data_IF_030378958042
#
_entry.id   IF_030378958042
#
_cell.length_a   1.000
_cell.length_b   1.000
_cell.length_c   1.000
_cell.angle_alpha   90.00
_cell.angle_beta   90.00
_cell.angle_gamma   90.00
#
_symmetry.space_group_name_H-M   'P 1'
#
loop_
_entity.id
_entity.type
_entity.pdbx_description
1 polymer ?
#
# COMPACT_ATOMS: atom_id res chain seq x y z
N UNK A 1 6.14 -35.16 6.16
CA UNK A 1 7.05 -34.77 5.27
C UNK A 1 8.05 -33.53 6.28
N UNK A 2 6.60 -32.36 6.25
CA UNK A 2 7.24 -31.14 7.35
C UNK A 2 8.35 -31.23 8.49
N UNK A 3 7.42 -32.36 9.52
CA UNK A 3 8.17 -32.53 10.86
C UNK A 3 9.53 -33.21 10.70
N UNK A 4 10.32 -33.28 9.39
CA UNK A 4 11.96 -33.59 9.22
C UNK A 4 12.40 -32.49 8.96
N UNK A 5 12.22 -31.54 7.99
CA UNK A 5 12.45 -30.78 7.28
C UNK A 5 13.05 -29.30 7.96
N UNK A 6 11.33 -28.73 8.33
CA UNK A 6 11.20 -27.02 8.91
C UNK A 6 11.78 -27.37 10.69
N UNK A 7 12.60 -28.53 11.27
CA UNK A 7 13.57 -28.55 12.16
C UNK A 7 15.02 -27.69 11.92
N UNK A 8 15.43 -28.53 10.53
CA UNK A 8 16.09 -28.26 10.22
C UNK A 8 16.43 -26.81 9.25
N UNK A 9 15.11 -26.01 8.64
CA UNK A 9 15.09 -24.61 8.19
C UNK A 9 15.37 -23.69 9.45
N UNK A 10 14.30 -24.15 10.85
CA UNK A 10 14.48 -23.25 11.62
C UNK A 10 16.14 -23.09 12.53
N UNK A 11 16.91 -24.26 12.52
CA UNK A 11 17.92 -24.04 12.93
C UNK A 11 19.21 -23.55 12.25
N UNK A 12 18.82 -23.34 10.91
CA UNK A 12 19.17 -22.81 9.54
C UNK A 12 19.26 -20.88 9.61
N UNK A 13 17.82 -20.56 10.41
CA UNK A 13 17.15 -19.44 10.40
C UNK A 13 18.19 -18.72 11.75
N UNK A 14 18.68 -19.28 12.26
CA UNK A 14 19.34 -18.79 13.47
C UNK A 14 21.18 -18.20 13.16
N UNK A 15 21.23 -18.67 12.05
CA UNK A 15 22.62 -18.39 11.11
C UNK A 15 23.01 -17.41 10.02
N UNK A 16 23.45 -16.43 10.53
CA UNK A 16 23.79 -14.70 9.59
C UNK A 16 23.51 -15.53 8.34
N UNK A 17 25.14 -16.80 8.01
CA UNK A 17 25.34 -17.53 6.84
C UNK A 17 24.85 -18.45 6.38
N UNK A 18 23.47 -18.39 6.51
CA UNK A 18 22.02 -19.81 6.37
C UNK A 18 21.22 -18.32 5.99
N UNK A 19 21.16 -17.00 5.82
CA UNK A 19 19.83 -16.64 6.11
C UNK A 19 19.13 -16.52 4.68
N UNK A 20 19.71 -15.89 3.34
CA UNK A 20 19.15 -16.09 2.35
C UNK A 20 18.32 -17.76 1.90
N UNK A 21 18.84 -18.78 2.31
CA UNK A 21 18.81 -19.88 1.82
C UNK A 21 17.36 -20.62 2.99
N UNK A 22 17.50 -20.07 4.06
CA UNK A 22 17.01 -20.63 5.18
C UNK A 22 15.21 -20.09 5.16
N UNK A 23 15.65 -18.59 5.21
CA UNK A 23 14.47 -17.45 4.89
C UNK A 23 12.98 -18.08 3.40
N UNK A 24 14.16 -17.92 2.26
CA UNK A 24 13.20 -18.33 1.07
C UNK A 24 12.75 -19.82 1.25
N UNK A 25 13.33 -20.56 1.56
CA UNK A 25 12.72 -22.25 2.28
C UNK A 25 11.82 -22.07 3.17
N UNK A 26 12.02 -21.39 4.48
CA UNK A 26 10.73 -21.05 4.78
C UNK A 26 9.70 -20.52 4.30
N UNK A 27 9.55 -18.88 3.81
CA UNK A 27 8.89 -18.46 2.76
C UNK A 27 7.98 -19.51 2.26
N UNK A 28 8.72 -20.67 1.35
CA UNK A 28 7.98 -21.22 0.54
C UNK A 28 7.22 -22.28 1.22
N UNK A 29 7.55 -23.10 2.22
CA UNK A 29 6.70 -23.97 3.11
C UNK A 29 5.42 -23.45 3.55
N UNK A 30 5.69 -21.74 4.29
CA UNK A 30 4.62 -21.01 4.69
C UNK A 30 3.51 -20.64 3.57
N UNK A 31 3.86 -20.86 2.16
CA UNK A 31 2.77 -20.35 0.95
C UNK A 31 2.35 -21.60 0.77
N UNK A 32 2.87 -22.68 0.54
CA UNK A 32 2.84 -23.77 0.16
C UNK A 32 1.56 -24.76 0.74
N UNK A 33 1.74 -25.33 1.89
CA UNK A 33 1.78 -26.03 2.82
C UNK A 33 0.81 -25.44 3.97
N UNK A 34 0.32 -24.51 3.69
CA UNK A 34 -0.91 -23.45 4.52
C UNK A 34 -2.11 -24.90 5.55
N UNK A 35 -2.17 -25.78 5.35
CA UNK A 35 -2.96 -26.74 5.46
C UNK A 35 -2.42 -27.91 6.70
N UNK A 36 -0.85 -27.51 6.64
CA UNK A 36 -0.44 -28.79 7.32
C UNK A 36 0.54 -27.61 8.20
N UNK A 37 0.86 -26.27 8.51
CA UNK A 37 1.41 -25.64 9.10
C UNK A 37 0.86 -25.28 10.63
N UNK A 38 -0.31 -25.66 10.79
CA UNK A 38 -0.97 -25.31 11.99
C UNK A 38 -0.43 -26.24 13.87
N UNK A 39 0.12 -27.20 13.25
CA UNK A 39 0.54 -28.15 14.42
C UNK A 39 2.35 -27.43 14.65
N UNK A 40 3.23 -26.16 13.87
CA UNK A 40 4.18 -26.10 14.31
C UNK A 40 4.59 -24.44 13.83
N UNK A 41 3.10 -23.81 14.45
CA UNK A 41 2.96 -22.66 13.56
C UNK A 41 3.65 -21.85 15.45
N UNK A 42 4.08 -21.97 16.47
CA UNK A 42 4.52 -22.22 17.96
C UNK A 42 5.96 -21.56 17.45
N UNK A 43 6.44 -22.78 16.80
CA UNK A 43 7.92 -23.12 16.92
C UNK A 43 8.25 -21.82 16.09
N UNK A 44 7.50 -21.94 14.72
CA UNK A 44 8.01 -21.37 13.42
C UNK A 44 7.72 -19.88 14.30
N UNK A 45 6.79 -19.16 14.84
CA UNK A 45 6.31 -17.88 15.12
C UNK A 45 8.18 -17.55 16.09
N UNK A 46 8.05 -18.55 17.61
CA UNK A 46 9.25 -17.94 18.04
C UNK A 46 10.49 -17.97 18.10
N UNK A 47 10.74 -18.56 16.61
CA UNK A 47 12.01 -18.71 16.69
C UNK A 47 12.48 -17.49 15.43
N UNK A 48 11.37 -17.14 14.82
CA UNK A 48 11.41 -16.15 13.75
C UNK A 48 11.56 -14.85 14.94
N UNK A 49 10.57 -14.60 15.57
CA UNK A 49 10.60 -13.25 17.00
C UNK A 49 12.18 -12.95 17.41
N UNK A 50 12.59 -13.77 17.94
CA UNK A 50 14.11 -14.33 18.78
C UNK A 50 15.08 -13.53 17.32
N UNK A 51 14.93 -14.29 16.32
CA UNK A 51 15.97 -13.90 15.20
C UNK A 51 15.84 -12.08 14.74
N UNK A 52 14.38 -11.70 14.25
CA UNK A 52 14.29 -10.39 14.33
C UNK A 52 14.82 -9.32 15.19
N UNK A 53 14.33 -10.06 16.74
CA UNK A 53 14.87 -8.66 17.78
C UNK A 53 16.58 -9.11 17.86
N UNK A 54 16.85 -10.32 17.67
CA UNK A 54 18.44 -10.26 17.72
C UNK A 54 18.77 -9.68 16.24
N UNK A 55 18.74 -8.99 15.07
CA UNK A 55 19.04 -8.35 13.83
C UNK A 55 19.93 -9.74 13.45
N UNK A 56 19.21 -10.83 13.28
CA UNK A 56 20.59 -11.59 13.03
C UNK A 56 20.82 -11.48 11.31
N UNK A 57 19.36 -10.82 10.61
CA UNK A 57 19.30 -10.62 9.45
C UNK A 57 19.21 -9.75 8.77
N UNK A 58 19.64 -9.23 7.32
CA UNK A 58 19.62 -7.80 6.58
C UNK A 58 18.49 -7.62 6.38
N UNK A 59 17.73 -6.56 6.32
CA UNK A 59 16.59 -5.78 6.21
C UNK A 59 15.88 -6.31 5.21
N UNK A 60 16.38 -6.86 3.89
CA UNK A 60 15.35 -7.20 2.67
C UNK A 60 15.03 -9.00 3.38
N UNK A 61 15.23 -9.67 3.82
CA UNK A 61 15.50 -11.06 5.16
C UNK A 61 15.04 -10.93 5.49
N UNK A 62 14.79 -9.99 6.47
CA UNK A 62 13.81 -9.71 7.72
C UNK A 62 12.13 -9.56 6.66
N UNK A 63 12.07 -8.60 5.79
CA UNK A 63 10.60 -8.69 4.73
C UNK A 63 10.38 -9.96 3.87
N UNK A 64 11.46 -10.76 3.92
CA UNK A 64 10.87 -12.28 3.55
C UNK A 64 10.59 -12.72 4.37
N UNK A 65 11.31 -13.11 5.85
CA UNK A 65 10.47 -13.21 6.88
C UNK A 65 9.27 -13.07 7.28
N UNK A 66 8.98 -11.55 7.16
CA UNK A 66 7.62 -11.17 7.69
C UNK A 66 6.55 -11.48 6.52
N UNK A 67 6.88 -11.74 5.35
CA UNK A 67 6.23 -12.59 4.33
C UNK A 67 6.04 -13.85 4.64
N UNK A 68 6.76 -14.82 4.89
CA UNK A 68 6.52 -16.04 6.09
C UNK A 68 5.53 -16.18 6.70
N UNK A 69 5.76 -15.04 7.69
CA UNK A 69 4.64 -15.12 9.19
C UNK A 69 3.35 -14.69 8.28
N UNK A 70 3.38 -13.71 7.35
CA UNK A 70 1.83 -13.28 6.97
C UNK A 70 1.44 -15.27 6.14
N UNK A 71 2.12 -15.75 5.53
CA UNK A 71 1.33 -17.02 5.48
C UNK A 71 0.80 -17.52 6.17
N UNK A 72 1.84 -18.22 7.30
CA UNK A 72 1.75 -18.54 8.26
C UNK A 72 0.66 -18.63 9.31
N UNK A 73 0.38 -17.12 9.58
CA UNK A 73 -0.76 -16.32 10.42
C UNK A 73 -1.70 -16.96 9.59
N UNK A 74 -2.01 -16.29 8.29
CA UNK A 74 -3.10 -16.80 7.76
C UNK A 74 -4.10 -17.90 7.53
N UNK A 75 -2.80 -19.26 7.87
CA UNK A 75 -3.49 -20.70 7.52
C UNK A 75 -3.81 -21.02 9.36
N UNK A 76 -3.90 -20.35 10.28
CA UNK A 76 -4.24 -20.78 11.69
C UNK A 76 -6.30 -19.86 11.56
N UNK A 77 -6.27 -20.59 12.67
CA UNK A 77 -7.85 -20.46 13.21
C UNK A 77 -8.37 -18.93 13.16
N UNK A 78 -9.40 -18.40 12.74
CA UNK A 78 -9.73 -16.58 12.73
C UNK A 78 -9.50 -16.28 14.33
N UNK A 79 -9.87 -16.74 15.13
CA UNK A 79 -9.75 -16.54 16.84
C UNK A 79 -8.38 -16.20 17.00
N UNK A 80 -7.59 -17.13 16.81
CA UNK A 80 -5.97 -16.92 16.63
C UNK A 80 -5.24 -15.95 16.69
N UNK A 81 -5.54 -15.60 15.30
CA UNK A 81 -4.87 -14.64 13.88
C UNK A 81 -4.75 -13.15 14.92
N UNK A 82 -5.40 -12.70 15.57
CA UNK A 82 -5.18 -11.12 15.97
C UNK A 82 -4.46 -11.41 17.37
N UNK A 83 -4.54 -12.29 17.88
CA UNK A 83 -3.58 -12.70 18.98
C UNK A 83 -1.84 -12.57 18.75
N UNK A 84 -1.81 -13.77 17.91
CA UNK A 84 -0.53 -14.01 17.57
C UNK A 84 0.09 -12.80 16.29
N UNK A 85 -0.48 -12.27 15.70
CA UNK A 85 -0.61 -10.73 15.11
C UNK A 85 0.15 -9.70 16.54
N UNK A 86 -0.62 -9.71 17.01
CA UNK A 86 -0.59 -8.15 17.88
C UNK A 86 0.86 -8.90 18.47
N UNK A 87 0.77 -10.06 19.53
CA UNK A 87 2.34 -10.64 19.96
C UNK A 87 3.66 -10.46 18.67
N UNK A 88 3.37 -10.22 17.98
CA UNK A 88 4.64 -10.64 16.60
C UNK A 88 4.59 -9.15 16.62
N UNK A 89 3.90 -8.33 16.26
CA UNK A 89 4.29 -6.82 16.01
C UNK A 89 4.42 -5.72 17.43
N UNK A 90 4.25 -6.31 18.25
CA UNK A 90 4.11 -5.36 19.52
C UNK A 90 5.49 -4.53 19.30
N UNK A 91 6.76 -5.44 20.09
CA UNK A 91 7.86 -4.97 19.78
C UNK A 91 8.15 -4.20 18.95
N UNK A 92 8.11 -4.47 17.67
CA UNK A 92 7.94 -3.38 16.54
C UNK A 92 7.62 -1.93 17.04
N UNK A 93 5.96 -2.45 17.21
CA UNK A 93 5.17 -0.72 17.55
C UNK A 93 5.90 0.05 18.49
N UNK A 94 6.20 -0.62 19.26
CA UNK A 94 6.99 -0.11 20.77
C UNK A 94 8.56 0.83 20.07
N UNK A 95 9.41 0.05 19.47
CA UNK A 95 10.44 0.44 19.09
C UNK A 95 9.95 1.86 18.11
N UNK A 96 8.89 1.80 17.10
CA UNK A 96 8.31 2.50 16.62
C UNK A 96 8.11 4.24 17.47
N UNK A 97 6.86 3.45 18.14
CA UNK A 97 6.95 4.61 19.36
C UNK A 97 7.96 5.50 20.27
N UNK A 98 9.08 4.71 20.16
CA UNK A 98 10.36 5.48 21.19
C UNK A 98 11.37 6.20 20.09
N UNK A 99 11.19 5.59 19.08
CA UNK A 99 12.37 6.38 17.84
C UNK A 99 11.28 7.56 17.70
N UNK A 100 10.03 8.08 17.34
CA UNK A 100 8.90 8.99 17.00
C UNK A 100 9.47 9.88 18.48
N UNK A 101 9.48 9.97 19.51
CA UNK A 101 9.87 10.50 20.87
C UNK A 101 11.35 11.29 20.49
N UNK A 102 12.22 10.45 20.27
CA UNK A 102 13.89 11.15 19.55
C UNK A 102 14.00 11.91 19.00
N UNK A 103 14.95 12.70 18.51
CA UNK A 103 15.43 13.68 17.75
C UNK A 103 15.76 12.98 16.36
N UNK A 104 14.72 14.20 15.33
CA UNK A 104 15.14 13.23 14.15
C UNK A 104 16.59 13.15 13.83
N UNK A 105 16.99 11.99 13.45
CA UNK A 105 18.55 12.20 13.03
C UNK A 105 18.55 10.69 11.75
N UNK A 106 19.36 10.42 10.78
CA UNK A 106 19.21 9.64 10.34
C UNK A 106 19.33 8.19 10.55
N UNK A 107 19.88 7.35 11.72
CA UNK A 107 20.06 6.26 12.12
C UNK A 107 18.57 5.95 12.23
N UNK A 108 17.87 6.62 13.18
CA UNK A 108 16.12 6.86 12.99
C UNK A 108 15.38 6.83 12.20
N UNK A 109 16.12 7.36 10.97
CA UNK A 109 15.14 7.40 9.74
C UNK A 109 15.26 5.95 8.89
N UNK A 110 16.28 5.30 9.40
CA UNK A 110 16.29 4.00 9.00
C UNK A 110 15.89 3.19 9.61
N UNK A 111 15.59 3.16 10.89
CA UNK A 111 14.86 2.38 11.81
C UNK A 111 13.35 2.64 11.54
N UNK A 112 13.03 3.39 11.59
CA UNK A 112 11.56 3.85 11.04
C UNK A 112 10.98 2.93 9.73
N UNK A 113 11.98 3.12 8.44
CA UNK A 113 12.15 2.95 7.31
C UNK A 113 11.81 1.44 6.96
N UNK A 114 12.78 0.95 7.52
CA UNK A 114 12.65 -0.50 8.35
C UNK A 114 12.07 -1.19 9.03
N UNK A 115 11.27 -0.97 10.24
CA UNK A 115 9.83 -1.56 10.85
C UNK A 115 8.90 -0.92 10.03
N UNK A 116 8.63 0.03 8.85
CA UNK A 116 7.59 0.15 8.39
C UNK A 116 7.56 -0.96 7.47
N UNK A 117 8.94 -1.02 6.43
CA UNK A 117 9.01 -2.27 5.13
C UNK A 117 8.43 -3.39 5.74
N UNK A 118 8.71 -3.69 7.48
CA UNK A 118 8.59 -5.29 7.86
C UNK A 118 6.99 -5.44 7.78
N UNK A 119 6.13 -4.26 8.27
CA UNK A 119 4.66 -4.19 8.96
C UNK A 119 3.89 -4.31 7.24
N UNK A 120 4.69 -3.35 6.43
CA UNK A 120 4.07 -3.97 4.96
C UNK A 120 4.40 -4.69 3.85
N UNK A 121 5.40 -6.10 4.60
CA UNK A 121 5.46 -7.17 4.32
C UNK A 121 4.85 -8.03 4.73
N UNK A 122 4.75 -7.96 6.34
CA UNK A 122 3.72 -8.78 6.61
C UNK A 122 2.32 -8.58 6.11
N UNK A 123 1.87 -7.55 6.25
CA UNK A 123 0.45 -7.12 5.35
C UNK A 123 0.45 -7.60 4.10
N UNK A 124 1.41 -7.78 2.89
CA UNK A 124 1.75 -7.95 1.95
C UNK A 124 0.91 -9.79 1.13
N UNK A 125 0.69 -10.01 2.98
CA UNK A 125 0.65 -11.73 2.78
C UNK A 125 -0.46 -12.58 3.50
N UNK A 126 -0.83 -11.66 4.56
CA UNK A 126 -1.63 -12.07 5.69
C UNK A 126 -2.92 -11.96 5.02
N UNK A 127 -3.62 -12.57 4.38
CA UNK A 127 -5.00 -12.77 4.04
C UNK A 127 -5.78 -13.97 5.24
N UNK A 128 -6.47 -13.68 5.93
CA UNK A 128 -7.64 -14.48 6.88
C UNK A 128 -8.05 -14.91 5.75
N UNK A 129 -8.31 -16.40 6.00
CA UNK A 129 -8.70 -17.43 4.75
C UNK A 129 -10.69 -16.39 4.90
N UNK A 130 -11.13 -16.58 3.68
CA UNK A 130 -12.57 -15.75 3.28
C UNK A 130 -13.01 -17.30 3.63
N UNK A 131 -13.83 -17.38 4.06
CA UNK A 131 -14.61 -18.56 4.52
C UNK A 131 -15.06 -19.10 3.43
N UNK A 132 -14.68 -19.92 2.58
CA UNK A 132 -14.61 -20.89 1.40
C UNK A 132 -15.91 -21.45 1.51
N UNK A 133 -16.88 -21.09 0.82
CA UNK A 133 -18.85 -21.54 0.21
C UNK A 133 -19.87 -20.54 0.51
N UNK A 134 -19.65 -19.91 -0.12
CA UNK A 134 -20.55 -19.14 -1.09
C UNK A 134 -20.09 -19.11 -2.79
N UNK A 135 -20.91 -19.79 -3.47
CA UNK A 135 -20.87 -19.05 -5.22
C UNK A 135 -21.51 -17.84 -5.34
N UNK A 136 -21.16 -17.66 -6.71
CA UNK A 136 -20.89 -16.25 -7.11
C UNK A 136 -21.77 -15.26 -6.19
N UNK A 137 -21.78 -13.69 -6.14
CA UNK A 137 -22.60 -12.68 -6.25
C UNK A 137 -22.75 -11.95 -4.76
N UNK A 138 -22.81 -12.59 -3.46
CA UNK A 138 -22.75 -12.18 -2.41
C UNK A 138 -22.14 -12.47 -1.33
N UNK A 139 -21.25 -10.81 -1.38
CA UNK A 139 -20.05 -11.42 0.14
C UNK A 139 -20.95 -11.16 1.36
N UNK A 140 -21.16 -12.43 2.47
CA UNK A 140 -21.79 -12.33 4.08
C UNK A 140 -21.00 -11.21 4.21
N UNK A 141 -21.31 -10.41 4.99
CA UNK A 141 -20.57 -9.57 5.59
C UNK A 141 -19.32 -10.51 6.79
N UNK A 142 -18.43 -10.48 7.29
CA UNK A 142 -17.34 -11.03 8.08
C UNK A 142 -18.16 -10.36 9.66
N UNK A 143 -18.82 -11.22 10.29
CA UNK A 143 -19.24 -10.98 11.46
C UNK A 143 -18.14 -10.36 12.52
N UNK A 144 -16.87 -10.59 12.35
CA UNK A 144 -15.53 -10.26 13.24
C UNK A 144 -15.07 -9.22 11.86
N UNK A 145 -14.17 -8.13 12.71
CA UNK A 145 -13.66 -7.22 12.20
C UNK A 145 -12.73 -7.88 11.74
N UNK A 146 -11.53 -7.52 10.39
CA UNK A 146 -10.48 -7.65 9.69
C UNK A 146 -9.29 -7.95 10.45
N UNK A 147 -8.25 -8.80 11.31
CA UNK A 147 -7.02 -8.49 12.17
C UNK A 147 -6.25 -7.65 11.87
N UNK A 148 -5.91 -7.40 10.59
CA UNK A 148 -5.03 -6.34 9.85
C UNK A 148 -5.49 -4.80 9.80
N UNK A 149 -6.99 -4.85 9.90
CA UNK A 149 -7.51 -3.63 9.89
C UNK A 149 -7.41 -2.98 11.23
N UNK A 150 -8.10 -3.99 12.33
CA UNK A 150 -7.85 -3.63 13.59
C UNK A 150 -6.45 -3.31 14.32
N UNK A 151 -5.67 -3.62 13.48
CA UNK A 151 -4.57 -2.91 13.89
C UNK A 151 -3.82 -2.09 13.46
N UNK A 152 -4.13 -1.93 12.37
CA UNK A 152 -3.87 -0.18 11.31
C UNK A 152 -4.62 0.63 12.28
N UNK A 153 -5.65 0.45 12.62
CA UNK A 153 -6.61 1.41 13.29
C UNK A 153 -5.96 1.56 14.88
N UNK A 154 -5.32 0.50 15.30
CA UNK A 154 -4.55 0.78 16.49
C UNK A 154 -3.15 1.54 16.28
N UNK A 155 -2.45 1.43 15.22
CA UNK A 155 -1.34 1.94 14.66
C UNK A 155 -1.40 3.78 14.21
N UNK A 156 -2.95 3.91 14.02
CA UNK A 156 -3.02 5.19 12.77
C UNK A 156 -2.54 6.06 13.68
N UNK A 157 -3.04 6.55 14.70
CA UNK A 157 -2.10 7.16 15.54
C UNK A 157 -0.64 7.74 16.11
N UNK A 158 0.08 6.44 15.91
CA UNK A 158 1.47 6.32 16.08
C UNK A 158 2.06 6.49 14.19
N UNK A 159 1.17 6.35 13.06
CA UNK A 159 1.43 6.94 12.00
C UNK A 159 1.42 8.45 12.13
N UNK A 160 0.77 9.08 12.44
CA UNK A 160 0.37 10.71 12.11
C UNK A 160 1.80 10.94 13.06
N UNK A 161 1.96 10.81 14.43
CA UNK A 161 3.02 11.29 14.89
C UNK A 161 4.32 11.29 14.33
N UNK A 162 4.69 9.97 13.48
CA UNK A 162 5.37 9.82 11.96
C UNK A 162 5.41 10.86 11.72
N UNK A 163 4.44 10.93 10.86
CA UNK A 163 4.09 12.03 9.68
C UNK A 163 4.72 13.19 9.66
N UNK A 164 3.82 14.19 11.05
CA UNK A 164 3.99 15.04 11.63
C UNK A 164 5.86 15.31 11.77
N UNK A 165 6.58 14.93 12.01
CA UNK A 165 8.29 14.71 12.01
C UNK A 165 8.71 14.83 10.90
N UNK A 166 8.12 13.92 9.88
CA UNK A 166 8.66 13.15 8.98
C UNK A 166 8.50 13.78 7.50
N UNK A 167 7.17 14.00 7.34
CA UNK A 167 6.54 14.94 6.35
C UNK A 167 7.47 14.88 5.17
N UNK A 168 8.20 15.71 5.61
CA UNK A 168 9.24 16.37 3.89
C UNK A 168 10.34 15.23 3.94
N UNK A 169 10.46 14.06 4.37
CA UNK A 169 11.30 12.99 4.19
C UNK A 169 10.97 11.89 3.45
N UNK A 170 10.93 12.05 2.02
CA UNK A 170 10.53 10.98 0.77
C UNK A 170 10.26 9.78 1.58
N UNK A 171 11.41 9.18 1.72
CA UNK A 171 11.54 7.73 2.27
C UNK A 171 10.71 7.17 3.30
N UNK A 172 10.32 8.34 4.29
CA UNK A 172 9.79 7.87 5.63
C UNK A 172 8.12 7.95 4.70
N UNK A 173 7.83 9.05 3.83
CA UNK A 173 6.41 9.22 3.54
C UNK A 173 6.09 8.02 2.46
N UNK A 174 6.81 7.19 1.47
CA UNK A 174 6.96 6.21 0.70
C UNK A 174 6.45 5.29 1.82
N UNK A 175 7.85 4.71 2.91
CA UNK A 175 7.57 3.73 3.54
C UNK A 175 5.73 3.61 4.30
N UNK A 176 5.12 4.93 4.76
CA UNK A 176 4.38 4.97 5.07
C UNK A 176 3.00 4.43 4.12
N UNK A 177 2.95 4.91 3.09
CA UNK A 177 2.17 5.16 2.15
C UNK A 177 2.31 3.29 1.20
N UNK A 178 3.65 2.70 1.49
CA UNK A 178 3.92 1.33 1.36
C UNK A 178 3.15 0.79 2.20
N UNK A 179 2.75 0.54 3.88
CA UNK A 179 2.16 -0.01 4.48
C UNK A 179 0.91 -0.17 4.01
N UNK A 180 0.25 0.92 3.70
CA UNK A 180 -1.25 1.17 3.34
C UNK A 180 -1.44 0.37 2.17
N UNK A 181 -0.69 0.52 0.50
CA UNK A 181 -0.83 -0.02 -0.25
C UNK A 181 -0.78 -1.72 -0.18
N UNK A 182 0.32 -2.15 0.48
CA UNK A 182 0.54 -3.76 0.59
C UNK A 182 -0.90 -4.32 1.21
N UNK A 183 -1.09 -3.40 2.09
CA UNK A 183 -2.61 -3.52 2.98
C UNK A 183 -4.18 -3.25 2.32
N UNK A 184 -3.79 -2.61 1.27
CA UNK A 184 -5.50 -2.06 0.48
C UNK A 184 -5.49 -3.33 -0.49
N UNK A 185 -4.06 -3.53 -1.36
CA UNK A 185 -3.76 -4.64 -2.12
C UNK A 185 -4.65 -6.42 -1.53
N UNK A 186 -3.95 -6.92 -0.47
CA UNK A 186 -4.32 -7.69 0.57
C UNK A 186 -5.48 -7.67 0.88
N UNK A 187 -6.59 -6.66 1.41
CA UNK A 187 -7.66 -6.90 2.23
C UNK A 187 -8.71 -6.44 1.34
N UNK A 188 -8.38 -5.89 0.27
CA UNK A 188 -9.43 -5.51 -1.05
C UNK A 188 -10.93 -4.74 -0.46
N UNK A 189 -11.95 -5.36 -0.46
CA UNK A 189 -12.99 -4.52 0.19
C UNK A 189 -13.00 -4.54 1.64
N UNK A 190 -12.07 -5.86 2.19
CA UNK A 190 -12.55 -5.73 3.57
C UNK A 190 -11.84 -4.37 4.51
N UNK A 191 -10.70 -3.65 3.50
CA UNK A 191 -10.39 -2.40 4.12
C UNK A 191 -11.31 -1.02 4.06
N UNK A 192 -12.21 -1.32 3.63
CA UNK A 192 -13.04 -0.29 3.86
C UNK A 192 -13.21 0.54 4.85
N UNK A 193 -13.03 0.23 6.18
CA UNK A 193 -13.62 1.08 7.45
C UNK A 193 -12.06 2.08 7.62
N UNK A 194 -11.30 1.46 6.83
CA UNK A 194 -10.21 2.51 6.95
C UNK A 194 -10.03 3.49 5.53
N UNK A 195 -10.90 3.19 4.86
CA UNK A 195 -10.85 4.37 3.46
C UNK A 195 -11.28 5.63 3.81
N UNK A 196 -11.83 6.22 4.76
CA UNK A 196 -11.85 7.87 5.26
C UNK A 196 -10.74 8.08 5.60
N UNK A 197 -10.43 7.49 6.55
CA UNK A 197 -8.87 7.97 7.62
C UNK A 197 -8.32 7.92 6.55
N UNK A 198 -8.12 6.96 5.97
CA UNK A 198 -6.78 7.07 4.86
C UNK A 198 -6.44 8.46 3.45
N UNK A 199 -7.34 8.55 3.38
CA UNK A 199 -8.83 9.47 2.22
C UNK A 199 -7.71 11.03 2.82
N UNK A 200 -8.04 10.92 3.73
CA UNK A 200 -7.91 12.27 4.76
C UNK A 200 -6.11 12.77 4.95
N UNK A 201 -5.63 11.54 5.58
CA UNK A 201 -4.05 11.66 5.38
C UNK A 201 -3.59 11.75 4.02
N UNK A 202 -3.46 10.99 3.31
CA UNK A 202 -3.20 11.03 1.93
C UNK A 202 -3.68 12.71 1.24
N UNK A 203 -4.69 13.10 1.27
CA UNK A 203 -4.95 14.78 1.51
C UNK A 203 -3.35 15.74 1.54
N UNK A 204 -3.79 15.53 3.14
CA UNK A 204 -2.58 15.97 4.07
C UNK A 204 -1.12 16.00 3.67
N UNK A 205 -0.81 14.93 3.29
CA UNK A 205 0.32 14.78 3.22
C UNK A 205 0.62 15.14 1.31
N UNK A 206 -0.20 15.03 0.48
CA UNK A 206 -0.18 15.63 -0.40
C UNK A 206 -0.29 17.19 -0.77
N UNK A 207 -1.09 18.02 0.00
CA UNK A 207 -1.12 19.22 -0.15
C UNK A 207 0.61 19.82 0.68
N UNK A 208 0.74 19.00 1.23
CA UNK A 208 2.30 19.83 2.06
C UNK A 208 3.40 19.39 1.21
N UNK A 209 3.36 18.51 1.11
CA UNK A 209 4.89 17.54 0.54
C UNK A 209 4.12 16.48 -0.96
N UNK A 210 3.89 17.13 -1.93
CA UNK A 210 3.61 16.05 -3.21
C UNK A 210 4.70 15.02 -3.22
N UNK A 211 4.28 13.95 -3.98
CA UNK A 211 4.75 12.65 -4.04
C UNK A 211 4.15 11.76 -5.06
N UNK A 212 4.93 11.02 -5.23
CA UNK A 212 4.44 9.91 -6.26
C UNK A 212 3.76 8.61 -5.32
N UNK A 213 4.31 8.45 -4.25
CA UNK A 213 3.57 7.51 -3.73
C UNK A 213 2.05 7.59 -3.10
N UNK A 214 2.00 8.81 -2.71
CA UNK A 214 0.62 9.02 -2.45
C UNK A 214 -0.74 9.27 -3.66
N UNK A 215 -0.32 9.09 -4.83
CA UNK A 215 -0.93 9.53 -5.78
C UNK A 215 -1.17 7.70 -6.50
N UNK A 216 -0.22 7.16 -6.10
CA UNK A 216 -0.53 5.78 -6.45
C UNK A 216 -1.12 4.57 -5.49
N UNK A 217 -0.78 5.43 -4.23
CA UNK A 217 -2.30 4.72 -3.38
C UNK A 217 -3.21 4.90 -3.51
N UNK A 218 -3.45 6.46 -3.90
CA UNK A 218 -4.55 7.26 -4.39
C UNK A 218 -5.55 6.27 -5.21
N UNK A 219 -4.77 5.90 -6.42
CA UNK A 219 -4.82 5.02 -7.87
C UNK A 219 -5.00 3.87 -6.91
N UNK A 220 -4.85 3.05 -6.15
CA UNK A 220 -5.20 1.85 -5.50
C UNK A 220 -7.01 2.05 -4.73
N UNK A 221 -7.24 3.11 -4.13
CA UNK A 221 -8.39 3.40 -3.83
C UNK A 221 -9.44 3.40 -4.43
N UNK A 222 -9.34 3.91 -5.77
CA UNK A 222 -9.86 4.32 -6.92
C UNK A 222 -10.39 3.14 -7.78
N UNK A 223 -8.94 2.21 -7.59
CA UNK A 223 -8.79 0.75 -8.52
C UNK A 223 -10.10 -0.14 -7.90
N UNK A 224 -10.62 0.02 -6.06
CA UNK A 224 -11.18 -1.09 -5.63
C UNK A 224 -12.41 -0.77 -5.28
N UNK A 225 -12.35 0.74 -4.39
CA UNK A 225 -13.33 1.18 -3.91
C UNK A 225 -14.29 2.16 -4.91
N UNK A 226 -13.61 2.55 -5.47
CA UNK A 226 -14.96 3.39 -6.55
C UNK A 226 -16.12 3.02 -7.21
N UNK A 227 -16.05 1.60 -7.12
CA UNK A 227 -17.70 1.46 -7.31
C UNK A 227 -18.58 1.29 -6.08
N UNK A 228 -18.48 1.76 -5.01
CA UNK A 228 -19.00 2.01 -3.66
C UNK A 228 -19.24 3.15 -3.34
N UNK A 229 -20.53 3.30 -2.66
CA UNK A 229 -21.15 4.54 -2.79
C UNK A 229 -21.12 5.18 -1.57
N UNK A 230 -20.84 4.52 -0.41
CA UNK A 230 -20.30 4.93 0.88
C UNK A 230 -18.77 5.72 0.80
N UNK A 231 -17.63 5.21 -0.37
CA UNK A 231 -16.56 5.78 -0.28
C UNK A 231 -15.88 6.96 -1.37
N UNK A 232 -17.38 6.09 -2.36
CA UNK A 232 -17.07 7.38 -3.72
C UNK A 232 -17.02 9.01 -3.23
N UNK A 233 -17.68 9.55 -2.39
CA UNK A 233 -17.63 10.93 -1.71
C UNK A 233 -15.99 11.18 -1.50
N UNK A 234 -15.41 10.78 -0.39
CA UNK A 234 -14.36 10.58 0.04
C UNK A 234 -12.86 10.45 -1.25
N UNK A 235 -13.01 9.58 -2.28
CA UNK A 235 -12.23 9.19 -3.17
C UNK A 235 -12.35 10.50 -3.88
N UNK A 236 -13.56 11.46 -4.43
CA UNK A 236 -14.02 12.09 -5.37
C UNK A 236 -12.97 13.53 -4.41
N UNK A 237 -13.44 13.91 -3.21
CA UNK A 237 -12.66 14.78 -2.96
C UNK A 237 -10.99 15.20 -2.42
N UNK A 238 -10.54 13.71 -2.78
CA UNK A 238 -9.53 13.15 -2.42
C UNK A 238 -8.43 13.90 -3.97
N UNK A 239 -9.27 12.70 -4.85
CA UNK A 239 -8.41 13.14 -6.12
C UNK A 239 -8.47 14.73 -6.68
N UNK A 240 -10.07 15.49 -6.42
CA UNK A 240 -9.76 16.64 -6.44
C UNK A 240 -8.56 17.39 -5.97
N UNK A 241 -8.48 17.56 -4.70
CA UNK A 241 -7.67 18.06 -4.05
C UNK A 241 -6.10 17.93 -4.54
N UNK A 242 -5.74 16.39 -4.84
CA UNK A 242 -4.53 16.06 -5.24
C UNK A 242 -4.42 16.56 -6.56
N UNK A 243 -5.40 16.53 -7.81
CA UNK A 243 -5.35 16.92 -9.35
C UNK A 243 -5.06 19.04 -8.93
N UNK A 244 -5.70 19.36 -8.34
CA UNK A 244 -5.54 20.61 -8.07
C UNK A 244 -4.35 20.91 -7.98
N UNK A 245 -3.15 20.47 -6.86
CA UNK A 245 -1.97 20.29 -6.35
C UNK A 245 -1.19 19.78 -7.17
N UNK A 246 -1.00 19.07 -8.13
CA UNK A 246 -0.02 18.40 -9.16
C UNK A 246 -0.34 19.54 -10.33
N UNK A 247 -1.63 20.13 -10.69
CA UNK A 247 -1.68 20.88 -11.53
C UNK A 247 -0.80 22.27 -11.47
N UNK A 248 -1.52 22.68 -10.17
CA UNK A 248 -0.49 23.97 -9.75
C UNK A 248 0.90 23.54 -10.14
N UNK A 249 1.34 22.84 -9.21
CA UNK A 249 2.70 22.07 -9.80
C UNK A 249 3.33 22.26 -11.12
N UNK A 250 2.73 21.41 -11.92
CA UNK A 250 2.82 21.41 -13.75
C UNK A 250 2.90 23.08 -14.20
N UNK A 251 2.14 24.20 -13.48
CA UNK A 251 2.02 25.35 -14.20
C UNK A 251 3.47 26.03 -13.47
N UNK A 252 4.46 25.84 -12.71
CA UNK A 252 5.11 26.35 -11.77
C UNK A 252 6.58 25.79 -12.57
N UNK A 253 6.37 24.19 -12.66
CA UNK A 253 7.58 23.53 -12.37
C UNK A 253 7.15 22.43 -13.07
N UNK A 254 7.15 22.27 -14.94
CA UNK A 254 5.88 21.64 -15.49
C UNK A 254 6.75 20.04 -16.18
N UNK A 255 8.59 20.16 -15.63
CA UNK A 255 9.56 19.26 -15.26
C UNK A 255 10.17 19.02 -14.45
N UNK A 256 10.26 19.12 -13.80
CA UNK A 256 10.98 18.79 -12.34
C UNK A 256 10.77 17.72 -11.42
N UNK A 257 9.20 17.09 -11.68
CA UNK A 257 8.59 15.98 -10.92
C UNK A 257 7.98 14.96 -12.17
N UNK A 258 9.05 13.96 -12.60
CA UNK A 258 8.84 12.90 -13.42
C UNK A 258 8.01 12.02 -12.96
N UNK A 259 8.42 11.53 -11.67
CA UNK A 259 8.20 10.46 -10.84
C UNK A 259 6.18 11.06 -10.65
N UNK A 260 6.13 12.04 -10.13
CA UNK A 260 5.06 12.89 -9.78
C UNK A 260 3.84 12.57 -11.05
N UNK A 261 4.42 13.42 -12.48
CA UNK A 261 4.02 13.38 -13.22
C UNK A 261 3.26 12.03 -14.04
N UNK A 262 4.13 10.67 -13.82
CA UNK A 262 4.17 9.58 -14.51
C UNK A 262 2.84 9.05 -13.25
N UNK A 263 2.96 8.84 -12.09
CA UNK A 263 1.76 8.82 -11.25
C UNK A 263 1.03 9.78 -11.39
N UNK A 264 0.61 10.73 -11.36
CA UNK A 264 -0.51 11.75 -12.15
C UNK A 264 -1.69 10.65 -13.18
N UNK A 265 -0.33 10.60 -14.62
CA UNK A 265 -1.08 10.34 -15.21
C UNK A 265 -2.06 8.55 -15.44
N UNK A 266 -1.04 7.95 -14.82
CA UNK A 266 -1.49 6.55 -14.07
C UNK A 266 -2.70 6.90 -13.37
N UNK A 267 -2.58 7.47 -12.18
CA UNK A 267 -4.05 7.74 -11.60
C UNK A 267 -5.66 8.11 -12.42
N UNK A 268 -5.35 9.64 -13.33
CA UNK A 268 -5.71 9.88 -13.97
C UNK A 268 -6.97 9.03 -15.52
N UNK A 269 -5.70 7.81 -15.64
CA UNK A 269 -6.54 6.69 -16.61
C UNK A 269 -7.06 5.74 -16.02
N UNK A 270 -6.84 5.41 -14.54
CA UNK A 270 -7.39 4.79 -13.73
C UNK A 270 -8.92 5.22 -13.52
N UNK A 271 -9.22 6.27 -13.10
CA UNK A 271 -10.75 6.72 -13.32
C UNK A 271 -11.10 7.20 -14.10
N UNK A 272 -10.61 7.10 -15.65
CA UNK A 272 -11.36 7.03 -16.98
C UNK A 272 -11.52 5.82 -16.67
N UNK A 273 -11.05 4.62 -16.59
CA UNK A 273 -11.39 3.34 -16.83
C UNK A 273 -12.57 2.90 -15.74
N UNK A 274 -12.09 2.78 -14.25
CA UNK A 274 -13.10 2.68 -13.27
C UNK A 274 -14.09 3.86 -13.31
N UNK A 275 -14.69 4.75 -13.25
CA UNK A 275 -15.39 5.62 -12.91
C UNK A 275 -15.44 6.59 -13.37
N UNK A 276 -15.45 6.94 -14.64
CA UNK A 276 -15.49 8.60 -15.54
C UNK A 276 -16.18 9.45 -15.21
N UNK A 277 -17.26 8.81 -14.36
CA UNK A 277 -18.10 10.12 -13.62
C UNK A 277 -16.90 11.40 -13.42
N UNK A 278 -16.07 10.80 -12.59
CA UNK A 278 -15.26 11.73 -11.56
C UNK A 278 -15.24 12.99 -12.55
N UNK A 279 -14.88 13.09 -14.33
CA UNK A 279 -14.98 13.89 -14.58
C UNK A 279 -16.07 14.84 -14.84
N UNK A 280 -17.13 14.11 -14.49
CA UNK A 280 -17.96 15.39 -14.84
C UNK A 280 -18.60 16.49 -13.56
N UNK A 281 -17.45 16.34 -12.51
CA UNK A 281 -17.47 17.17 -11.55
C UNK A 281 -17.02 18.60 -12.45
N UNK A 282 -17.88 19.95 -12.44
CA UNK A 282 -17.18 21.25 -12.78
C UNK A 282 -15.94 21.80 -12.47
N UNK A 283 -15.59 20.42 -11.00
CA UNK A 283 -14.64 21.53 -10.22
C UNK A 283 -13.40 21.03 -11.10
N UNK A 284 -13.27 20.27 -11.73
CA UNK A 284 -12.11 19.72 -12.32
C UNK A 284 -11.96 20.00 -13.71
N UNK A 285 -10.85 20.74 -13.51
CA UNK A 285 -10.27 21.32 -15.08
C UNK A 285 -9.71 20.43 -16.00
N UNK A 286 -10.18 19.50 -16.75
CA UNK A 286 -10.06 18.58 -18.09
C UNK A 286 -9.23 19.06 -19.32
N UNK A 287 -9.11 20.74 -19.57
CA UNK A 287 -8.22 21.40 -20.32
C UNK A 287 -7.11 21.25 -19.39
N UNK A 288 -6.82 21.44 -18.01
CA UNK A 288 -5.35 21.55 -17.61
C UNK A 288 -4.97 20.48 -17.76
N UNK A 289 -5.90 19.66 -17.37
CA UNK A 289 -5.45 18.25 -17.36
C UNK A 289 -4.81 17.29 -18.65
N UNK A 290 -5.79 17.64 -19.96
CA UNK A 290 -5.08 17.55 -20.93
C UNK A 290 -4.11 17.91 -21.91
N UNK A 291 -3.40 19.43 -21.65
CA UNK A 291 -2.27 19.87 -21.99
C UNK A 291 -1.39 19.29 -20.71
N UNK A 292 -1.65 18.70 -19.49
CA UNK A 292 -0.76 18.05 -18.47
C UNK A 292 -0.28 16.62 -19.26
N UNK A 293 -1.24 16.09 -19.60
CA UNK A 293 -1.21 14.67 -20.27
C UNK A 293 -0.13 15.28 -21.46
N UNK A 294 -0.13 16.18 -22.58
CA UNK A 294 0.54 16.74 -23.82
C UNK A 294 2.00 16.97 -23.42
N UNK A 295 2.23 17.39 -22.14
CA UNK A 295 3.66 18.09 -21.43
C UNK A 295 4.26 16.70 -21.26
N UNK A 296 3.01 15.73 -20.13
CA UNK A 296 3.95 14.53 -19.61
C UNK A 296 4.49 13.60 -20.91
N UNK A 297 3.90 13.61 -22.71
CA UNK A 297 4.92 12.46 -23.68
C UNK A 297 5.43 13.73 -24.21
N UNK A 298 5.92 14.47 -23.74
CA UNK A 298 7.73 15.43 -24.26
C UNK A 298 8.76 15.08 -22.95
N UNK A 299 8.16 14.36 -21.75
CA UNK A 299 9.31 14.19 -20.84
C UNK A 299 10.19 13.01 -21.61
N UNK A 300 11.93 13.08 -21.13
CA UNK A 300 12.58 12.51 -22.12
C UNK A 300 12.58 11.37 -20.92
N UNK A 301 11.86 11.10 -19.88
CA UNK A 301 11.16 9.45 -19.21
C UNK A 301 10.63 8.86 -19.80
N UNK A 302 11.17 7.41 -20.26
CA UNK A 302 9.98 6.84 -21.04
C UNK A 302 9.12 6.27 -20.15
N UNK A 303 8.93 6.08 -18.93
CA UNK A 303 7.80 5.80 -18.15
C UNK A 303 6.81 6.85 -18.26
N UNK A 304 7.60 8.39 -17.60
CA UNK A 304 6.22 9.19 -17.94
C UNK A 304 5.89 8.90 -19.02
N UNK A 305 6.41 8.93 -20.13
CA UNK A 305 5.73 9.36 -21.73
C UNK A 305 4.80 8.04 -21.88
N UNK A 306 5.13 7.20 -20.99
CA UNK A 306 4.21 5.97 -21.50
C UNK A 306 3.00 5.89 -20.44
N UNK A 307 3.25 6.32 -19.40
CA UNK A 307 1.79 6.90 -18.52
C UNK A 307 0.91 7.70 -19.14
N UNK A 308 1.68 8.60 -19.88
CA UNK A 308 0.70 9.82 -20.38
C UNK A 308 0.22 9.57 -22.17
N UNK A 309 0.88 8.31 -22.80
CA UNK A 309 0.39 7.45 -23.68
C UNK A 309 -1.14 6.32 -23.20
N UNK A 310 -0.99 5.75 -22.00
CA UNK A 310 -1.73 5.24 -21.25
C UNK A 310 -3.25 6.01 -21.23
N UNK A 311 -3.07 7.23 -20.33
CA UNK A 311 -3.87 8.26 -19.74
C UNK A 311 -4.47 8.55 -21.54
N UNK A 312 -4.12 9.09 -22.71
CA UNK A 312 -4.57 9.61 -23.55
C UNK A 312 -5.22 8.27 -24.32
N UNK A 313 -5.13 7.04 -24.25
CA UNK A 313 -5.83 5.98 -24.78
C UNK A 313 -7.42 5.64 -23.88
N UNK A 314 -6.82 5.93 -22.56
CA UNK A 314 -8.29 5.77 -21.86
C UNK A 314 -9.17 7.17 -22.40
N UNK A 315 -8.87 8.27 -22.49
CA UNK A 315 -9.45 9.13 -22.39
C UNK A 315 -10.11 9.40 -23.93
N UNK A 316 -9.57 9.03 -25.12
CA UNK A 316 -9.98 8.56 -25.96
C UNK A 316 -11.02 8.01 -26.34
N UNK A 317 -10.75 6.88 -25.82
CA UNK A 317 -11.99 5.61 -25.74
C UNK A 317 -13.16 6.02 -24.69
N UNK A 318 -13.07 7.31 -24.03
CA UNK A 318 -14.43 7.84 -23.15
C UNK A 318 -14.87 9.02 -24.25
N UNK A 319 -14.24 9.61 -24.92
CA UNK A 319 -14.80 10.93 -25.88
C UNK A 319 -16.34 10.63 -26.56
N UNK A 320 -16.42 9.53 -27.00
CA UNK A 320 -17.62 9.20 -27.37
C UNK A 320 -19.17 9.35 -26.22
N UNK A 321 -18.85 8.94 -25.14
CA UNK A 321 -19.38 8.73 -24.03
C UNK A 321 -19.23 9.87 -23.50
N UNK A 322 -18.30 10.77 -23.14
CA UNK A 322 -18.36 11.92 -22.34
C UNK A 322 -18.23 13.23 -22.95
N UNK A 323 -19.14 13.99 -23.52
CA UNK A 323 -19.22 15.67 -24.30
C UNK A 323 -17.98 16.36 -23.48
N UNK A 324 -17.66 16.41 -22.27
CA UNK A 324 -16.43 17.37 -21.67
C UNK A 324 -15.58 17.11 -22.50
N UNK A 325 -15.35 15.78 -22.63
CA UNK A 325 -13.89 15.17 -22.98
C UNK A 325 -13.51 15.57 -24.58
N UNK A 326 -14.79 15.56 -25.56
CA UNK A 326 -14.81 15.64 -26.57
C UNK A 326 -14.34 16.54 -27.25
N UNK A 327 -14.90 18.08 -26.53
CA UNK A 327 -14.87 19.38 -26.74
C UNK A 327 -13.32 19.89 -26.13
N UNK A 328 -12.99 19.15 -25.35
CA UNK A 328 -11.43 19.81 -25.25
C UNK A 328 -10.91 18.82 -26.29
N UNK A 329 -10.91 17.78 -26.70
CA UNK A 329 -10.32 17.46 -28.03
C UNK A 329 -10.50 17.98 -29.07
N UNK A 330 -11.29 18.56 -29.79
CA UNK A 330 -12.13 19.04 -30.88
C UNK A 330 -11.33 20.62 -30.89
N UNK A 331 -10.88 21.10 -29.68
CA UNK A 331 -10.71 22.32 -29.21
C UNK A 331 -8.95 22.76 -29.46
N UNK A 332 -8.41 21.91 -28.31
CA UNK A 332 -7.04 21.85 -27.82
C UNK A 332 -6.37 20.79 -28.28
N UNK A 333 -6.95 19.92 -29.28
CA UNK A 333 -6.05 18.17 -29.48
C UNK A 333 -5.62 17.99 -30.65
#
# INVERSE_FOLDING_TARGET
MLGGILPMVLRGLVKAELSVSSISTLKRICRECRSDLAPYAQDILSVSQDVLVQEVHKSSQCSWLMQALGFLLSSLPEEQILGRLLSLISPHIQQLGSLVQQEANPTNKQNIVHILGMLSSLFSTLEPSRCSDSSEGAASPRLTPNPVVVVLQQVFALVQNILSRWLHDSDVVEAVCGVFDKSVRTLLHDFGPMVVQLSEMLGQIYSTFPQASALDLTRQLVHIFAGEEHHISNIRSLVRAMTSTTLSIFQQEPREHPDVAESFMHLHAQILRRRPDLYQSEQLDVKALFFCGILSMNFPETPTAKAACFFFTEFLSRCKDMPVLDEVLQRDG
#
